data_IF_000900645962
#
_entry.id   IF_000900645962
#
_cell.length_a   1.000
_cell.length_b   1.000
_cell.length_c   1.000
_cell.angle_alpha   90.00
_cell.angle_beta   90.00
_cell.angle_gamma   90.00
#
_symmetry.space_group_name_H-M   'P 1'
#
loop_
_entity.id
_entity.type
_entity.pdbx_description
1 polymer ?
#
# COMPACT_ATOMS: atom_id res chain seq x y z
N UNK A 1 -41.57 15.23 35.01
CA UNK A 1 -41.82 14.41 33.10
C UNK A 1 -40.98 15.07 32.38
N UNK A 2 -39.89 14.52 31.69
CA UNK A 2 -38.94 14.76 30.77
C UNK A 2 -40.29 15.22 29.16
N UNK A 3 -40.81 16.16 28.85
CA UNK A 3 -41.45 16.02 27.41
C UNK A 3 -40.03 16.19 26.00
N UNK A 4 -38.90 15.50 26.55
CA UNK A 4 -38.01 15.78 25.21
C UNK A 4 -37.27 15.32 24.35
N UNK A 5 -38.35 13.76 23.88
CA UNK A 5 -37.67 12.68 23.16
C UNK A 5 -38.37 12.84 21.84
N UNK A 6 -37.78 13.52 20.89
CA UNK A 6 -38.61 13.56 19.68
C UNK A 6 -37.90 12.21 18.76
N UNK A 7 -38.89 11.58 18.30
CA UNK A 7 -38.23 10.14 17.50
C UNK A 7 -38.29 10.79 16.08
N UNK A 8 -37.60 10.53 15.46
CA UNK A 8 -36.92 10.47 13.70
C UNK A 8 -37.58 9.20 13.13
N UNK A 9 -38.94 9.55 12.42
CA UNK A 9 -39.19 8.29 11.53
C UNK A 9 -38.58 8.70 9.94
N UNK A 10 -37.11 7.80 10.03
CA UNK A 10 -36.43 7.17 8.50
C UNK A 10 -37.02 6.11 7.76
N UNK A 11 -37.06 6.33 7.09
CA UNK A 11 -37.51 5.04 6.42
C UNK A 11 -39.24 4.73 6.15
N UNK A 12 -40.19 5.38 6.44
CA UNK A 12 -41.55 4.70 6.69
C UNK A 12 -42.40 4.33 5.97
N UNK A 13 -43.10 3.72 5.94
CA UNK A 13 -43.74 2.29 5.43
C UNK A 13 -43.55 2.06 3.87
N UNK A 14 -43.15 3.14 2.60
CA UNK A 14 -43.09 3.19 1.43
C UNK A 14 -41.63 3.61 1.31
N UNK A 15 -40.86 3.76 1.88
CA UNK A 15 -39.56 4.77 1.81
C UNK A 15 -37.90 4.01 1.39
N UNK A 16 -37.96 4.35 0.22
CA UNK A 16 -36.65 3.38 0.15
C UNK A 16 -35.29 4.01 0.84
N UNK A 17 -34.92 3.69 1.69
CA UNK A 17 -33.39 4.36 2.34
C UNK A 17 -32.61 3.60 1.43
N UNK A 18 -32.07 4.03 0.31
CA UNK A 18 -31.07 4.11 -0.42
C UNK A 18 -29.90 4.71 0.41
N UNK A 19 -28.95 3.68 0.88
CA UNK A 19 -27.68 3.69 1.51
C UNK A 19 -26.63 3.50 0.66
N UNK A 20 -25.43 4.49 0.95
CA UNK A 20 -24.44 4.28 -0.24
C UNK A 20 -23.37 3.91 0.51
N UNK A 21 -23.13 2.65 0.51
CA UNK A 21 -21.97 2.23 1.59
C UNK A 21 -20.55 2.73 0.51
N UNK A 22 -19.41 2.62 0.81
CA UNK A 22 -18.38 2.36 -0.02
C UNK A 22 -18.34 1.51 -0.01
N UNK A 23 -17.12 0.58 -1.07
CA UNK A 23 -16.65 -0.64 -1.05
C UNK A 23 -15.72 -1.36 -0.35
N UNK A 24 -16.39 -2.06 -0.15
CA UNK A 24 -14.86 -3.24 0.74
C UNK A 24 -13.99 -4.23 -0.01
N UNK A 25 -12.74 -3.52 0.84
CA UNK A 25 -11.59 -4.25 0.15
C UNK A 25 -10.42 -4.72 0.63
N UNK A 26 -9.87 -5.59 0.04
CA UNK A 26 -8.89 -6.02 0.80
C UNK A 26 -7.67 -6.05 -0.60
N UNK A 27 -6.46 -6.29 -0.08
CA UNK A 27 -5.65 -6.31 -1.11
C UNK A 27 -4.18 -6.65 -0.05
N UNK A 28 -2.96 -7.61 -0.93
CA UNK A 28 -2.03 -8.34 -0.85
C UNK A 28 -0.46 -7.44 -2.06
N UNK A 29 0.24 -6.52 -1.67
CA UNK A 29 1.28 -6.84 -2.57
C UNK A 29 2.34 -6.79 -1.65
N UNK A 30 3.07 -7.93 -2.41
CA UNK A 30 4.13 -8.87 -2.22
C UNK A 30 5.71 -8.57 -3.22
N UNK A 31 6.54 -8.19 -2.85
CA UNK A 31 8.06 -8.24 -3.97
C UNK A 31 8.06 -9.12 -4.37
N UNK A 32 8.40 -8.86 -5.79
CA UNK A 32 9.48 -10.08 -6.36
C UNK A 32 10.44 -10.28 -6.15
N UNK A 33 11.72 -11.35 -6.36
CA UNK A 33 12.83 -11.82 -5.98
C UNK A 33 14.02 -10.33 -6.52
N UNK A 34 14.72 -10.10 -6.20
CA UNK A 34 15.90 -9.01 -6.42
C UNK A 34 16.24 -9.04 -7.91
N UNK A 35 16.73 -10.10 -8.37
CA UNK A 35 17.22 -10.36 -10.09
C UNK A 35 15.13 -10.56 -10.84
N UNK A 36 14.17 -10.27 -10.54
CA UNK A 36 13.18 -9.52 -10.70
C UNK A 36 12.55 -8.29 -10.94
N UNK A 37 13.50 -7.62 -9.98
CA UNK A 37 13.40 -5.96 -11.00
C UNK A 37 14.23 -5.38 -11.83
N UNK A 38 13.09 -5.16 -12.46
CA UNK A 38 13.44 -4.05 -14.76
C UNK A 38 14.24 -3.19 -14.02
N UNK A 39 15.53 -3.22 -14.20
CA UNK A 39 16.25 -2.30 -14.93
C UNK A 39 16.34 -1.36 -16.21
N UNK A 40 15.44 -1.22 -16.59
CA UNK A 40 15.20 -0.17 -17.82
C UNK A 40 16.17 1.14 -18.10
N UNK A 41 16.09 1.77 -19.29
CA UNK A 41 16.52 2.72 -19.84
C UNK A 41 16.17 3.95 -18.51
N UNK A 42 15.01 3.79 -18.30
CA UNK A 42 14.49 4.67 -17.48
C UNK A 42 14.17 4.89 -15.73
N UNK A 43 14.75 3.47 -15.37
CA UNK A 43 15.43 3.25 -13.72
C UNK A 43 14.93 2.37 -13.27
N UNK A 44 15.13 2.00 -11.96
CA UNK A 44 14.87 0.79 -11.74
C UNK A 44 13.36 0.90 -11.51
N UNK A 45 12.49 -0.38 -11.78
CA UNK A 45 10.81 -0.73 -11.05
C UNK A 45 11.30 -1.02 -9.84
N UNK A 46 10.33 -1.07 -9.05
CA UNK A 46 9.59 -1.88 -7.85
C UNK A 46 8.33 -2.75 -8.69
N UNK A 47 9.23 -4.47 -8.88
CA UNK A 47 8.01 -5.45 -9.45
C UNK A 47 7.74 -6.17 -7.77
N UNK A 48 6.65 -6.34 -8.34
CA UNK A 48 5.68 -7.12 -7.16
C UNK A 48 4.43 -7.78 -7.82
N UNK A 49 3.76 -9.19 -6.93
CA UNK A 49 2.38 -9.51 -7.04
C UNK A 49 1.67 -9.42 -6.52
N UNK A 50 0.25 -8.29 -6.89
CA UNK A 50 -0.68 -8.01 -5.82
C UNK A 50 -1.86 -8.83 -6.00
N UNK A 51 -2.44 -9.18 -5.05
CA UNK A 51 -3.65 -9.81 -4.87
C UNK A 51 -4.69 -8.83 -4.57
N UNK A 52 -5.65 -8.71 -4.93
CA UNK A 52 -6.78 -7.76 -4.21
C UNK A 52 -8.48 -8.33 -4.66
N UNK A 53 -9.35 -8.05 -3.56
CA UNK A 53 -10.47 -8.21 -3.93
C UNK A 53 -11.25 -7.46 -3.13
N UNK A 54 -12.11 -6.26 -4.10
CA UNK A 54 -13.75 -5.51 -3.51
C UNK A 54 -14.63 -5.73 -3.93
N UNK A 55 -15.82 -5.61 -3.21
CA UNK A 55 -17.22 -5.86 -2.97
C UNK A 55 -17.89 -4.90 -2.82
N UNK A 56 -18.81 -3.99 -3.56
CA UNK A 56 -19.74 -2.67 -3.13
C UNK A 56 -21.23 -3.64 -2.50
N UNK A 57 -21.30 -3.44 -1.68
CA UNK A 57 -22.55 -4.25 -0.88
C UNK A 57 -23.88 -4.10 -1.58
N UNK A 58 -24.06 -2.64 -2.40
CA UNK A 58 -25.09 -2.69 -3.00
C UNK A 58 -25.10 -3.35 -4.24
N UNK A 59 -24.28 -3.74 -4.63
CA UNK A 59 -23.67 -4.79 -6.02
C UNK A 59 -23.67 -3.65 -6.95
N UNK A 60 -23.16 -2.71 -7.04
CA UNK A 60 -22.76 -1.31 -7.94
C UNK A 60 -21.38 -2.15 -8.67
N UNK A 61 -20.51 -1.74 -9.98
CA UNK A 61 -19.50 -1.97 -10.00
C UNK A 61 -18.54 -1.17 -9.66
N UNK A 62 -17.50 -1.95 -9.21
CA UNK A 62 -16.61 -1.44 -8.26
C UNK A 62 -15.02 -1.30 -9.27
N UNK A 63 -14.05 -0.31 -9.36
CA UNK A 63 -13.06 -0.39 -9.94
C UNK A 63 -11.86 -0.16 -8.71
N UNK A 64 -10.43 -0.84 -9.11
CA UNK A 64 -9.71 -0.77 -8.23
C UNK A 64 -8.23 -0.05 -8.13
N UNK A 65 -7.87 0.86 -7.74
CA UNK A 65 -6.31 1.63 -7.99
C UNK A 65 -5.48 1.04 -6.89
N UNK A 66 -4.04 1.15 -7.13
CA UNK A 66 -2.70 1.19 -6.15
C UNK A 66 -2.48 2.98 -6.09
N UNK A 67 -2.80 3.41 -5.50
CA UNK A 67 -1.78 4.77 -5.20
C UNK A 67 -0.39 4.61 -4.38
N UNK A 68 0.62 4.40 -5.12
CA UNK A 68 2.15 4.11 -4.64
C UNK A 68 2.87 5.40 -3.87
N UNK A 69 3.05 6.56 -4.55
CA UNK A 69 3.35 7.62 -3.83
C UNK A 69 2.55 8.24 -2.38
N UNK A 70 1.45 7.97 -2.72
CA UNK A 70 0.26 8.42 -1.30
C UNK A 70 -0.02 9.76 -1.48
N UNK A 71 0.28 10.01 -2.66
CA UNK A 71 0.05 11.91 -3.35
C UNK A 71 -1.44 11.79 -3.81
N UNK A 72 -2.78 11.09 -3.41
CA UNK A 72 -3.87 11.07 -3.68
C UNK A 72 -4.29 10.57 -5.16
N UNK A 73 -3.49 10.27 -5.74
CA UNK A 73 -3.62 10.02 -7.54
C UNK A 73 -3.05 8.40 -7.62
N UNK A 74 -4.36 8.05 -8.62
CA UNK A 74 -3.94 6.43 -8.71
C UNK A 74 -2.87 6.57 -9.90
N UNK A 75 -1.65 5.93 -9.17
CA UNK A 75 -0.79 4.99 -10.11
C UNK A 75 -1.25 4.50 -10.76
N UNK A 76 -1.61 3.02 -10.52
CA UNK A 76 -2.20 2.17 -11.22
C UNK A 76 -3.38 1.50 -10.86
N UNK A 77 -4.17 1.63 -12.42
CA UNK A 77 -5.12 0.75 -12.17
C UNK A 77 -5.07 -0.65 -12.71
N UNK A 78 -6.23 -1.39 -11.23
CA UNK A 78 -6.26 -2.69 -11.37
C UNK A 78 -8.14 -3.01 -12.34
N UNK A 79 -7.84 -3.12 -13.21
CA UNK A 79 -8.86 -3.43 -14.74
C UNK A 79 -10.10 -4.12 -13.51
N UNK A 80 -10.28 -4.71 -12.69
CA UNK A 80 -11.43 -5.39 -12.05
C UNK A 80 -11.39 -5.46 -10.56
N UNK A 81 -12.45 -5.64 -10.18
CA UNK A 81 -12.83 -5.54 -8.66
C UNK A 81 -12.29 -6.93 -8.03
N UNK A 82 -11.91 -7.81 -8.63
CA UNK A 82 -10.79 -8.90 -8.08
C UNK A 82 -10.18 -9.42 -8.72
N UNK A 83 -8.43 -9.68 -8.33
CA UNK A 83 -7.62 -10.47 -9.50
C UNK A 83 -6.66 -10.65 -8.97
N UNK A 84 -5.73 -11.09 -9.46
CA UNK A 84 -4.14 -11.11 -9.40
C UNK A 84 -3.51 -10.53 -10.87
N UNK A 85 -2.62 -9.90 -10.53
CA UNK A 85 -1.03 -9.52 -11.17
C UNK A 85 -0.01 -9.21 -11.21
N UNK A 86 0.79 -9.47 -11.72
CA UNK A 86 2.34 -8.49 -11.34
C UNK A 86 1.75 -6.93 -11.92
N UNK A 87 3.04 -6.40 -10.78
CA UNK A 87 2.38 -4.79 -10.93
C UNK A 87 4.29 -4.18 -11.19
N UNK A 88 4.08 -3.06 -11.68
CA UNK A 88 5.27 -2.44 -11.65
C UNK A 88 4.85 -0.87 -11.46
N UNK A 89 5.80 -0.40 -10.40
CA UNK A 89 5.44 0.80 -10.13
C UNK A 89 6.72 1.20 -9.61
N UNK A 90 6.90 2.60 -10.12
CA UNK A 90 8.48 3.25 -9.71
C UNK A 90 9.32 3.24 -8.34
N UNK A 91 10.41 2.39 -8.57
CA UNK A 91 11.26 2.44 -7.29
C UNK A 91 11.75 3.33 -5.99
N UNK A 92 11.88 4.43 -6.48
CA UNK A 92 12.09 5.46 -5.36
C UNK A 92 10.40 6.28 -5.07
N UNK A 93 9.40 5.53 -5.03
CA UNK A 93 8.08 5.99 -4.24
C UNK A 93 8.14 5.42 -3.14
N UNK A 94 7.71 6.08 -1.99
CA UNK A 94 7.35 5.45 -0.82
C UNK A 94 7.80 4.22 -0.10
N UNK A 95 9.25 4.47 -0.11
CA UNK A 95 10.54 4.03 0.45
C UNK A 95 10.49 4.87 1.95
N UNK A 96 10.27 3.87 3.00
CA UNK A 96 9.85 4.10 4.40
C UNK A 96 11.09 3.23 5.24
N UNK A 97 12.25 3.96 6.24
CA UNK A 97 12.83 3.30 6.85
C UNK A 97 12.56 3.26 8.30
N UNK A 98 13.01 2.73 8.81
CA UNK A 98 12.96 2.57 10.18
C UNK A 98 14.07 1.77 11.33
N UNK A 99 14.45 2.29 12.30
CA UNK A 99 15.72 1.65 13.29
C UNK A 99 15.25 0.85 14.03
N UNK A 100 15.77 -0.30 13.77
CA UNK A 100 14.98 -1.40 14.93
C UNK A 100 16.26 -1.92 15.26
N UNK A 101 16.75 -1.97 16.45
CA UNK A 101 17.58 -2.65 17.95
C UNK A 101 17.19 -4.15 18.36
N UNK A 102 17.88 -5.35 18.38
CA UNK A 102 17.50 -6.16 18.10
C UNK A 102 18.33 -7.03 19.09
N UNK A 103 18.61 -7.44 19.90
CA UNK A 103 19.66 -8.57 21.02
C UNK A 103 20.79 -7.53 20.57
N UNK A 104 21.03 -6.41 20.55
CA UNK A 104 22.07 -5.43 20.50
C UNK A 104 22.81 -5.04 19.35
N UNK A 105 22.12 -5.82 17.98
CA UNK A 105 22.49 -5.53 16.92
C UNK A 105 21.65 -4.44 16.08
N UNK A 106 21.66 -3.59 15.41
CA UNK A 106 21.34 -2.14 14.60
C UNK A 106 20.68 -2.87 13.30
N UNK A 107 19.27 -2.71 13.05
CA UNK A 107 18.95 -2.65 11.99
C UNK A 107 18.21 -1.74 10.89
N UNK A 108 18.43 -1.42 9.48
CA UNK A 108 17.12 -0.35 8.98
C UNK A 108 15.96 -1.25 8.63
N UNK A 109 15.10 -0.97 9.16
CA UNK A 109 13.91 -1.90 8.38
C UNK A 109 13.06 -1.04 7.29
N UNK A 110 13.14 -1.58 6.15
CA UNK A 110 13.12 -0.57 4.77
C UNK A 110 11.77 -1.40 4.08
N UNK A 111 10.90 -0.47 4.05
CA UNK A 111 9.37 -0.95 3.77
C UNK A 111 8.37 0.15 2.48
N UNK A 112 8.06 -0.65 1.54
CA UNK A 112 6.97 0.28 1.31
C UNK A 112 5.32 0.24 1.95
N UNK A 113 4.62 1.63 1.65
CA UNK A 113 3.22 1.44 2.00
C UNK A 113 2.54 1.55 0.85
N UNK A 114 1.54 1.22 0.03
CA UNK A 114 0.76 1.88 -1.13
C UNK A 114 -0.89 1.72 -0.49
N UNK A 115 -1.67 3.04 -0.65
CA UNK A 115 -3.22 2.79 -0.83
C UNK A 115 -3.30 2.07 -2.07
N UNK A 116 -4.13 1.67 -1.63
CA UNK A 116 -5.32 0.40 -2.53
C UNK A 116 -6.56 0.84 -1.95
N UNK A 117 -7.15 2.17 -3.36
CA UNK A 117 -8.75 2.27 -3.19
C UNK A 117 -9.45 1.79 -3.95
N UNK A 118 -10.80 1.08 -3.78
CA UNK A 118 -12.07 1.03 -4.41
C UNK A 118 -12.85 2.18 -4.42
N UNK A 119 -13.15 2.25 -5.43
CA UNK A 119 -14.42 3.05 -5.89
C UNK A 119 -15.60 2.50 -6.97
N UNK A 120 -16.66 2.72 -6.17
CA UNK A 120 -18.07 2.20 -7.22
C UNK A 120 -18.67 3.30 -8.06
N UNK A 121 -19.69 2.64 -8.88
CA UNK A 121 -20.47 3.52 -9.66
C UNK A 121 -20.37 4.85 -9.15
N UNK A 122 -21.36 5.42 -8.01
CA UNK A 122 -21.40 6.45 -7.37
C UNK A 122 -20.89 6.93 -7.06
N UNK A 123 -19.09 6.60 -7.26
CA UNK A 123 -17.89 7.69 -6.50
C UNK A 123 -18.11 7.48 -4.88
N UNK A 124 -18.76 6.26 -4.37
CA UNK A 124 -17.87 6.22 -2.72
C UNK A 124 -16.78 5.29 -3.06
N UNK A 125 -15.92 5.48 -2.05
CA UNK A 125 -14.52 5.62 -2.23
C UNK A 125 -14.23 4.38 -0.56
N UNK A 126 -13.39 3.48 -0.44
CA UNK A 126 -12.86 2.85 0.10
C UNK A 126 -11.16 3.10 0.28
N UNK A 127 -10.30 2.79 1.30
CA UNK A 127 -8.65 2.85 0.94
C UNK A 127 -8.27 1.86 1.94
N UNK A 128 -7.63 1.35 1.80
CA UNK A 128 -6.63 0.44 2.90
C UNK A 128 -5.56 1.07 2.57
N UNK A 129 -3.90 0.75 3.68
CA UNK A 129 -2.55 0.78 3.45
C UNK A 129 -2.18 -0.32 3.42
N UNK A 130 -1.48 -0.71 2.45
CA UNK A 130 -0.96 -1.94 2.62
C UNK A 130 0.89 -2.03 2.40
N UNK A 131 1.55 -3.15 3.93
CA UNK A 131 2.94 -2.48 3.45
C UNK A 131 3.16 -3.38 3.27
N UNK A 132 4.37 -3.44 2.46
CA UNK A 132 5.33 -4.33 1.61
C UNK A 132 6.53 -4.71 1.88
N UNK A 133 7.66 -5.61 1.74
CA UNK A 133 9.05 -5.01 2.02
C UNK A 133 9.43 -3.96 0.69
N UNK A 134 10.60 -3.16 1.19
CA UNK A 134 11.37 -2.02 0.14
C UNK A 134 11.78 -3.04 -1.12
N UNK A 135 12.16 -4.73 -0.79
CA UNK A 135 12.62 -5.83 -1.99
C UNK A 135 12.93 -6.82 -1.19
N UNK A 136 12.44 -7.92 -2.32
CA UNK A 136 12.94 -9.54 -1.40
C UNK A 136 13.72 -10.05 -2.49
N UNK A 137 14.99 -10.49 -1.64
CA UNK A 137 16.27 -10.85 -1.96
C UNK A 137 16.80 -11.79 -0.83
N UNK A 138 17.40 -12.47 -1.17
CA UNK A 138 18.31 -13.58 -0.23
C UNK A 138 19.44 -12.68 -0.13
N UNK A 139 20.32 -12.09 -0.04
CA UNK A 139 20.90 -10.92 0.07
C UNK A 139 20.69 -9.55 0.69
N UNK A 140 19.34 -9.30 0.44
CA UNK A 140 18.67 -7.82 0.81
C UNK A 140 17.03 -8.04 1.34
N UNK A 141 17.35 -8.67 2.86
CA UNK A 141 16.09 -8.44 3.99
C UNK A 141 15.29 -7.18 4.17
N UNK A 142 14.00 -7.58 4.45
CA UNK A 142 13.66 -6.16 5.05
C UNK A 142 14.19 -5.61 6.42
N UNK A 143 15.49 -6.28 6.78
CA UNK A 143 15.66 -5.68 7.83
C UNK A 143 17.73 -5.77 7.21
N UNK A 144 17.97 -4.83 7.21
CA UNK A 144 19.46 -4.31 7.04
C UNK A 144 20.38 -4.01 8.15
N UNK A 145 21.68 -4.61 8.24
CA UNK A 145 22.46 -4.67 9.10
C UNK A 145 23.58 -3.37 8.56
N UNK A 146 24.99 -2.76 9.54
CA UNK A 146 25.89 -2.35 9.05
C UNK A 146 26.90 -3.18 8.15
N UNK A 147 26.69 -4.12 7.23
CA UNK A 147 27.54 -4.89 6.56
C UNK A 147 26.64 -4.48 4.90
N UNK A 148 25.41 -4.19 4.93
CA UNK A 148 24.66 -4.01 3.93
C UNK A 148 24.75 -2.52 3.42
N UNK A 149 25.61 -1.37 4.07
CA UNK A 149 25.73 -0.21 3.67
C UNK A 149 25.79 0.32 2.37
N UNK A 150 27.13 -0.57 1.93
CA UNK A 150 27.24 0.11 0.46
C UNK A 150 26.11 -0.56 -0.37
N UNK A 151 25.33 -1.58 -0.16
CA UNK A 151 24.15 -1.85 -0.75
C UNK A 151 22.99 -1.04 -0.65
N UNK A 152 22.41 -0.45 0.86
CA UNK A 152 21.20 0.61 0.93
C UNK A 152 21.64 1.65 0.27
N UNK A 153 22.75 2.37 0.02
CA UNK A 153 22.98 3.17 -0.58
C UNK A 153 23.25 3.38 -2.05
N UNK A 154 23.57 1.96 -2.72
CA UNK A 154 23.25 1.66 -4.00
C UNK A 154 21.87 1.69 -4.43
N UNK A 155 21.19 0.82 -3.91
CA UNK A 155 19.84 0.49 -4.02
C UNK A 155 18.47 1.48 -3.50
N UNK A 156 19.16 1.82 -2.29
CA UNK A 156 17.90 3.16 -1.82
C UNK A 156 18.74 4.25 -1.62
N UNK A 157 18.91 4.93 -2.72
CA UNK A 157 19.83 6.56 -3.10
C UNK A 157 18.89 7.47 -1.83
N UNK A 158 17.60 7.66 -1.57
CA UNK A 158 16.91 8.00 -0.84
C UNK A 158 17.41 8.07 0.79
N UNK A 159 17.55 6.68 0.98
CA UNK A 159 17.69 6.31 2.60
C UNK A 159 18.50 7.68 3.24
N UNK A 160 18.19 8.27 4.41
CA UNK A 160 18.59 9.44 5.17
C UNK A 160 20.25 8.89 5.54
N UNK A 161 21.39 10.05 5.31
CA UNK A 161 22.52 9.48 5.41
C UNK A 161 22.77 9.22 7.25
N UNK A 162 21.97 9.92 7.91
CA UNK A 162 21.83 9.55 9.58
C UNK A 162 21.31 8.35 9.93
N UNK A 163 20.30 7.54 8.86
CA UNK A 163 20.16 6.19 9.24
C UNK A 163 21.31 5.16 8.42
N UNK A 164 21.74 5.52 8.07
CA UNK A 164 23.09 4.45 7.84
C UNK A 164 24.26 5.51 8.63
N UNK A 165 24.57 6.20 9.34
CA UNK A 165 25.48 6.19 10.11
C UNK A 165 24.93 5.76 11.58
N UNK A 166 24.06 5.80 11.84
CA UNK A 166 23.24 4.79 12.89
C UNK A 166 23.48 3.52 12.85
N UNK A 167 23.78 2.79 11.94
CA UNK A 167 23.63 1.19 11.79
C UNK A 167 25.23 0.70 11.92
N UNK A 168 26.25 1.83 11.49
CA UNK A 168 27.52 1.39 11.85
C UNK A 168 28.54 2.29 13.18
N UNK A 169 27.69 2.79 14.43
CA UNK A 169 27.80 3.02 14.99
C UNK A 169 27.86 2.60 16.15
#
# INVERSE_FOLDING_TARGET
>A
MSTGWQVVEIGGANANVLVNQPPRITAQITPLDDDAHNLTSDGWYYVATAHWSATDPEGETVTVGIDADRDGTIDLNLNTAEGFSWIELDWNVSVHVERIELEGERFLHMYRIFDVTAEDASGATSTISVISPAMDSQLMRSLYDSNDEDDITFYFPGTPQADIDWLTA
#
